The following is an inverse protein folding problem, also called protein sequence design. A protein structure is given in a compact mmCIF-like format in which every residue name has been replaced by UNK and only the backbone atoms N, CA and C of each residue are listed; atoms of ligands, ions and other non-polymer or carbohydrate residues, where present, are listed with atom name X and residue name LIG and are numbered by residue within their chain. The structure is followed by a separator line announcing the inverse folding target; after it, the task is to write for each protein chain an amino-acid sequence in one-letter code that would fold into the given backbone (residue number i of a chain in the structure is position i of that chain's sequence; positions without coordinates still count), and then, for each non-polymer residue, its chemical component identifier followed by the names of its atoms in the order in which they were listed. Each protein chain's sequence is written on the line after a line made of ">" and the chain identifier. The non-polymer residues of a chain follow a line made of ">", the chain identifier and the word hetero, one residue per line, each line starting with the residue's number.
data_IF_067914810271
#
_entry.id   IF_067914810271
#
_cell.length_a   1.000
_cell.length_b   1.000
_cell.length_c   1.000
_cell.angle_alpha   90.00
_cell.angle_beta   90.00
_cell.angle_gamma   90.00
#
_symmetry.space_group_name_H-M   'P 1'
#
loop_
_entity.id
_entity.type
_entity.pdbx_description
1 polymer ?
#
# COMPACT_ATOMS: atom_id res chain seq x y z
N UNK A 1 12.59 -22.65 2.81
CA UNK A 1 11.93 -21.01 2.73
C UNK A 1 12.86 -19.82 2.48
N UNK A 2 12.85 -19.66 1.03
CA UNK A 2 14.09 -18.29 0.82
C UNK A 2 13.30 -17.01 1.63
N UNK A 3 14.34 -16.41 2.19
CA UNK A 3 14.35 -15.34 2.71
C UNK A 3 13.45 -14.45 2.38
N UNK A 4 12.98 -13.91 1.17
CA UNK A 4 11.89 -13.21 0.53
C UNK A 4 10.60 -13.76 1.56
N UNK A 5 10.78 -15.02 1.27
CA UNK A 5 9.41 -15.62 1.57
C UNK A 5 9.15 -15.38 2.83
N UNK A 6 9.88 -15.13 4.31
CA UNK A 6 9.47 -15.27 5.35
C UNK A 6 9.28 -13.56 5.65
N UNK A 7 10.41 -13.07 4.81
CA UNK A 7 9.75 -11.25 5.20
C UNK A 7 8.29 -11.05 4.59
N UNK A 8 7.87 -12.01 4.06
CA UNK A 8 6.38 -11.60 3.46
C UNK A 8 5.25 -12.27 4.49
N UNK A 9 6.03 -13.09 4.93
CA UNK A 9 5.12 -14.29 5.92
C UNK A 9 5.15 -13.33 7.34
N UNK A 10 6.46 -12.96 7.68
CA UNK A 10 6.25 -11.88 9.14
C UNK A 10 5.43 -10.35 8.75
N UNK A 11 4.92 -10.13 7.53
CA UNK A 11 4.30 -8.55 7.28
C UNK A 11 2.75 -9.03 7.31
N UNK A 12 2.85 -10.18 7.11
CA UNK A 12 1.45 -11.06 7.10
C UNK A 12 0.93 -11.22 8.16
N UNK A 13 1.93 -11.71 9.36
CA UNK A 13 1.53 -12.54 10.29
C UNK A 13 1.74 -11.06 11.50
N UNK A 14 2.16 -10.65 11.20
CA UNK A 14 1.62 -8.81 11.99
C UNK A 14 0.77 -7.83 11.64
N UNK A 15 0.32 -8.21 9.88
CA UNK A 15 -1.04 -7.27 9.89
C UNK A 15 -2.24 -8.33 10.67
N UNK A 16 -2.25 -9.58 10.59
CA UNK A 16 -2.97 -10.29 10.66
C UNK A 16 -3.37 -10.35 12.51
N UNK A 17 -2.03 -9.50 13.02
CA UNK A 17 -2.52 -9.35 14.58
C UNK A 17 -2.82 -8.31 15.23
N UNK A 18 -3.24 -7.41 13.94
CA UNK A 18 -3.31 -5.84 13.92
C UNK A 18 -2.95 -4.86 15.02
N UNK A 19 -3.11 -3.65 15.19
CA UNK A 19 -2.39 -2.74 15.85
C UNK A 19 -2.52 -2.74 17.69
N UNK A 20 -1.28 -3.35 17.69
CA UNK A 20 -1.00 -3.46 19.59
C UNK A 20 0.09 -2.41 20.19
N UNK A 21 0.60 -1.69 18.89
CA UNK A 21 1.40 -0.30 19.68
C UNK A 21 2.19 0.44 18.44
N UNK A 22 2.41 1.43 18.73
CA UNK A 22 2.97 1.86 17.62
C UNK A 22 5.14 1.80 17.94
N UNK A 23 5.48 1.82 16.67
CA UNK A 23 5.08 2.46 15.46
C UNK A 23 4.16 1.84 14.78
N UNK A 24 3.63 2.16 13.74
CA UNK A 24 2.80 1.58 13.17
C UNK A 24 2.86 1.38 11.18
N UNK A 25 2.88 0.62 10.90
CA UNK A 25 4.00 0.28 9.23
C UNK A 25 2.61 0.65 8.97
N UNK A 26 2.36 1.20 7.81
CA UNK A 26 0.97 0.88 7.00
C UNK A 26 2.04 0.34 5.44
N UNK A 27 0.95 -0.45 4.93
CA UNK A 27 1.14 -1.11 3.68
C UNK A 27 -0.28 -1.07 2.86
N UNK A 28 -0.08 0.00 1.67
CA UNK A 28 -1.12 0.00 0.80
C UNK A 28 -0.54 -0.14 -0.39
N UNK A 29 -1.83 -1.08 -1.55
CA UNK A 29 -1.39 -1.35 -3.20
C UNK A 29 -2.21 -0.31 -3.89
N UNK A 30 -1.75 -0.22 -5.36
CA UNK A 30 -2.26 1.21 -5.66
C UNK A 30 -2.46 0.42 -7.48
N UNK A 31 -2.95 0.57 -8.45
CA UNK A 31 -3.34 -0.32 -9.82
C UNK A 31 -3.93 0.28 -10.29
N UNK A 32 -3.81 0.43 -12.12
CA UNK A 32 -4.39 0.65 -13.09
C UNK A 32 -5.97 0.35 -12.94
N UNK A 33 -6.32 -0.59 -12.23
CA UNK A 33 -7.46 -1.13 -11.83
C UNK A 33 -7.81 -1.93 -10.35
N UNK A 34 -8.49 -3.09 -10.46
CA UNK A 34 -8.84 -3.82 -8.97
C UNK A 34 -8.01 -5.05 -9.30
N UNK A 35 -7.55 -5.42 -10.42
CA UNK A 35 -6.53 -6.98 -11.11
C UNK A 35 -5.44 -6.40 -10.38
N UNK A 36 -4.62 -5.93 -10.75
CA UNK A 36 -2.92 -5.91 -10.33
C UNK A 36 -2.41 -4.76 -9.59
N UNK A 37 -1.80 -4.77 -8.69
CA UNK A 37 -0.90 -3.67 -8.25
C UNK A 37 0.11 -3.40 -8.97
N UNK A 38 0.16 -2.33 -9.46
CA UNK A 38 1.37 -1.50 -9.69
C UNK A 38 2.80 -0.81 -9.05
N UNK A 39 1.66 -0.62 -8.26
CA UNK A 39 2.94 0.60 -6.64
C UNK A 39 2.02 -0.15 -6.01
N UNK A 40 3.29 0.04 -4.59
CA UNK A 40 2.50 -0.24 -3.23
C UNK A 40 3.58 1.04 -2.40
N UNK A 41 2.61 1.40 -1.48
CA UNK A 41 2.87 2.22 -0.57
C UNK A 41 3.32 1.99 0.82
N UNK A 42 4.41 1.72 1.60
CA UNK A 42 4.87 1.89 2.95
C UNK A 42 4.89 3.10 3.85
N UNK A 43 4.20 3.22 4.71
CA UNK A 43 4.00 4.90 5.83
C UNK A 43 4.36 3.88 6.94
N UNK A 44 5.32 5.17 7.65
CA UNK A 44 5.53 4.98 8.94
C UNK A 44 4.70 6.25 10.09
N UNK A 45 3.78 5.55 10.78
CA UNK A 45 3.07 6.43 12.08
C UNK A 45 3.28 6.16 12.96
N UNK A 46 4.79 6.66 13.86
CA UNK A 46 5.03 7.07 14.95
C UNK A 46 3.81 6.87 16.41
N UNK A 47 2.36 7.82 16.24
CA UNK A 47 1.74 7.38 17.25
C UNK A 47 0.47 7.41 16.48
N UNK A 48 -0.82 7.49 17.68
CA UNK A 48 -1.97 7.70 17.25
C UNK A 48 -2.71 9.24 16.74
N UNK A 49 -2.87 9.38 15.48
CA UNK A 49 -3.36 10.52 15.25
C UNK A 49 -1.95 11.26 14.40
N UNK A 50 -1.14 10.79 14.61
CA UNK A 50 0.10 11.86 14.08
C UNK A 50 0.25 12.11 12.63
N UNK A 51 0.69 12.81 11.98
CA UNK A 51 1.53 12.49 10.50
C UNK A 51 2.69 11.06 10.63
N UNK A 52 2.43 11.11 8.91
CA UNK A 52 3.30 10.02 8.81
C UNK A 52 4.72 10.72 8.71
N UNK A 53 5.93 10.09 9.61
CA UNK A 53 7.58 10.18 9.40
C UNK A 53 7.68 9.99 8.18
N UNK A 54 7.80 8.75 7.47
CA UNK A 54 8.32 8.27 6.89
C UNK A 54 7.12 7.42 5.40
N UNK A 55 7.55 7.71 4.38
CA UNK A 55 6.81 7.29 3.07
C UNK A 55 7.61 6.56 2.03
N UNK A 56 7.86 5.39 2.21
CA UNK A 56 8.28 4.81 0.53
C UNK A 56 7.38 3.83 -0.56
N UNK A 57 7.82 4.21 -1.56
CA UNK A 57 6.98 3.76 -2.63
C UNK A 57 7.85 2.62 -3.20
N UNK A 58 7.20 1.40 -3.58
CA UNK A 58 7.58 0.77 -4.57
C UNK A 58 6.75 0.59 -5.86
N UNK A 59 7.05 0.28 -7.87
CA UNK A 59 6.87 0.69 -8.38
C UNK A 59 6.68 -0.66 -9.39
N UNK A 60 6.16 -1.53 -9.82
CA UNK A 60 6.50 -2.31 -10.71
C UNK A 60 6.19 -2.18 -12.51
N UNK A 61 6.66 -2.52 -13.52
CA UNK A 61 6.21 -2.12 -14.46
C UNK A 61 5.51 -3.26 -15.17
N UNK A 62 5.47 -4.34 -14.70
CA UNK A 62 4.69 -5.91 -14.83
C UNK A 62 4.70 -6.60 -13.64
N UNK A 63 3.51 -7.81 -14.31
CA UNK A 63 3.31 -8.30 -12.68
C UNK A 63 1.96 -7.33 -11.99
N UNK A 64 2.51 -8.52 -10.76
CA UNK A 64 1.20 -7.79 -9.75
C UNK A 64 2.20 -7.74 -8.12
N UNK A 65 2.21 -6.51 -7.66
CA UNK A 65 3.59 -6.29 -6.43
C UNK A 65 2.90 -7.13 -5.23
N UNK A 66 1.42 -7.47 -5.22
CA UNK A 66 1.09 -8.37 -3.61
C UNK A 66 1.25 -9.94 -4.34
N UNK A 67 2.18 -9.92 -5.32
CA UNK A 67 2.79 -11.06 -5.89
C UNK A 67 4.38 -11.53 -5.51
N UNK A 68 4.58 -10.32 -5.28
CA UNK A 68 6.50 -10.23 -5.49
C UNK A 68 7.21 -10.23 -4.52
N UNK A 69 7.37 -11.57 -4.01
CA UNK A 69 8.53 -11.64 -2.79
C UNK A 69 9.53 -10.69 -2.57
N UNK A 70 9.85 -10.38 -3.69
CA UNK A 70 11.12 -9.31 -3.51
C UNK A 70 10.80 -7.56 -2.82
N UNK A 71 9.73 -7.92 -3.53
CA UNK A 71 9.08 -6.45 -2.93
C UNK A 71 8.37 -6.39 -1.30
N UNK A 72 7.90 -7.52 -0.91
CA UNK A 72 8.16 -7.60 0.66
C UNK A 72 9.26 -7.57 1.40
N UNK A 73 10.13 -8.42 0.64
CA UNK A 73 11.50 -8.30 1.29
C UNK A 73 12.20 -6.92 1.44
N UNK A 74 12.03 -6.28 0.90
CA UNK A 74 12.19 -4.33 0.81
C UNK A 74 11.56 -4.14 1.85
N UNK A 75 10.30 -4.00 1.41
CA UNK A 75 9.34 -3.43 2.57
C UNK A 75 9.42 -3.28 3.92
N UNK A 76 9.81 -5.50 4.10
CA UNK A 76 9.83 -6.06 5.44
C UNK A 76 11.24 -5.78 5.84
N UNK A 77 12.55 -5.08 4.96
CA UNK A 77 13.64 -4.45 5.68
C UNK A 77 13.37 -2.86 6.12
N UNK A 78 12.53 -2.08 4.95
CA UNK A 78 11.98 -0.68 5.81
C UNK A 78 11.26 -0.80 6.85
N UNK A 79 10.58 -1.52 7.13
CA UNK A 79 9.45 -1.67 8.14
C UNK A 79 10.80 -2.09 9.68
N UNK A 80 11.23 -2.59 9.45
CA UNK A 80 12.73 -3.33 10.40
C UNK A 80 13.57 -2.17 10.89
N UNK A 81 14.21 -1.70 9.87
CA UNK A 81 14.86 -0.36 9.97
C UNK A 81 13.95 0.90 10.72
N UNK A 82 12.78 1.16 10.51
CA UNK A 82 11.87 1.92 11.50
C UNK A 82 11.63 1.34 12.73
N UNK A 83 11.61 -0.10 13.24
CA UNK A 83 11.32 -0.25 14.60
C UNK A 83 10.03 -0.50 14.76
N UNK A 84 9.27 -1.12 13.81
CA UNK A 84 8.02 -1.13 13.27
C UNK A 84 7.38 -2.28 14.53
N UNK A 85 6.63 -2.18 15.11
CA UNK A 85 5.57 -2.69 16.10
C UNK A 85 4.43 -3.62 15.43
N UNK A 86 3.75 -2.89 14.91
CA UNK A 86 2.05 -3.23 14.45
C UNK A 86 2.60 -3.22 12.70
N UNK A 87 1.47 -3.88 12.00
CA UNK A 87 1.40 -3.18 10.47
C UNK A 87 -0.06 -3.84 10.35
N UNK A 88 -0.32 -2.29 9.63
CA UNK A 88 -1.78 -2.43 8.57
C UNK A 88 -1.00 -2.69 7.48
N UNK A 89 -1.95 -4.02 6.94
CA UNK A 89 -2.00 -4.48 5.08
C UNK A 89 -3.26 -4.59 4.80
N UNK A 90 -3.65 -3.88 3.89
CA UNK A 90 -5.06 -4.06 2.95
C UNK A 90 -4.85 -5.06 1.75
N UNK A 91 -5.60 -6.07 2.12
CA UNK A 91 -5.33 -7.20 1.16
C UNK A 91 -5.74 -6.62 -0.39
N UNK A 92 -6.37 -5.67 -0.50
CA UNK A 92 -7.08 -4.74 -2.18
C UNK A 92 -6.24 -3.51 -2.29
N UNK A 93 -6.61 -3.43 -3.89
CA UNK A 93 -5.97 -2.00 -4.24
C UNK A 93 -6.79 -1.08 -3.83
N UNK A 94 -6.24 -0.39 -3.57
CA UNK A 94 -6.98 1.10 -3.02
C UNK A 94 -7.18 2.38 -3.95
N UNK A 95 -6.33 2.25 -5.23
CA UNK A 95 -6.65 3.11 -5.88
C UNK A 95 -5.69 3.82 -7.29
N UNK A 96 -5.46 4.36 -7.90
CA UNK A 96 -4.91 4.57 -8.79
C UNK A 96 -3.45 5.05 -8.44
N UNK A 97 -2.25 4.26 -9.04
CA UNK A 97 -0.80 4.18 -9.16
C UNK A 97 -0.35 5.89 -9.33
N UNK A 98 -1.47 6.56 -9.86
CA UNK A 98 -0.85 8.28 -10.18
C UNK A 98 -1.25 8.65 -9.38
N UNK A 99 -0.57 10.23 -8.79
CA UNK A 99 -0.84 11.00 -7.33
C UNK A 99 -1.33 12.53 -8.32
N UNK A 100 -2.69 12.65 -7.58
CA UNK A 100 -3.29 13.94 -8.19
C UNK A 100 -2.52 15.00 -7.80
N UNK A 101 -2.71 16.19 -8.38
CA UNK A 101 -1.49 17.26 -8.41
C UNK A 101 -0.46 17.14 -9.00
N UNK A 102 0.24 16.18 -8.95
CA UNK A 102 1.49 15.44 -9.29
C UNK A 102 1.17 15.15 -11.19
N UNK A 103 0.34 14.08 -11.28
CA UNK A 103 0.45 13.35 -12.16
C UNK A 103 -0.99 14.11 -13.22
N UNK A 104 -2.22 14.45 -12.45
CA UNK A 104 -3.11 15.05 -13.05
C UNK A 104 -3.48 16.39 -12.47
N UNK A 105 -4.77 17.06 -12.73
CA UNK A 105 -4.83 17.93 -12.02
C UNK A 105 -5.86 17.44 -10.67
N UNK A 106 -5.92 18.86 -9.57
CA UNK A 106 -6.32 18.49 -8.59
C UNK A 106 -8.28 18.61 -9.15
N UNK A 107 -9.02 17.89 -7.87
CA UNK A 107 -10.25 17.48 -8.28
C UNK A 107 -10.42 16.70 -9.59
N UNK A 108 -9.39 16.49 -10.46
CA UNK A 108 -10.00 15.23 -11.42
C UNK A 108 -10.02 14.02 -11.23
N UNK A 109 -9.97 13.15 -12.27
CA UNK A 109 -9.87 11.87 -12.24
C UNK A 109 -8.82 11.48 -13.27
N UNK A 110 -8.13 10.67 -13.21
CA UNK A 110 -6.79 9.85 -13.75
C UNK A 110 -7.23 9.56 -14.69
N UNK A 111 -6.53 10.35 -16.09
CA UNK A 111 -7.13 9.76 -17.68
C UNK A 111 -6.58 8.23 -17.80
N UNK A 112 -5.45 8.11 -16.89
CA UNK A 112 -4.60 6.92 -17.21
C UNK A 112 -5.59 5.65 -16.22
N UNK A 113 -6.39 5.55 -15.87
CA UNK A 113 -6.95 5.01 -15.25
C UNK A 113 -7.99 5.30 -14.52
N UNK A 114 -8.92 4.80 -16.12
CA UNK A 114 -10.76 5.10 -15.77
C UNK A 114 -11.49 4.65 -15.02
N UNK A 115 -10.98 3.32 -14.14
CA UNK A 115 -12.00 2.47 -13.83
C UNK A 115 -11.91 2.55 -12.22
N UNK A 116 -11.09 3.95 -11.92
CA UNK A 116 -11.43 4.67 -10.85
C UNK A 116 -12.41 5.83 -10.49
N UNK A 117 -12.73 6.01 -11.45
CA UNK A 117 -13.66 7.20 -11.98
C UNK A 117 -15.02 6.61 -11.05
N UNK A 118 -15.01 7.86 -10.17
CA UNK A 118 -16.75 7.93 -9.36
C UNK A 118 -16.29 6.37 -8.32
N UNK A 119 -15.42 5.80 -8.36
CA UNK A 119 -15.72 4.92 -7.60
C UNK A 119 -15.28 5.16 -5.89
N UNK A 120 -15.06 4.68 -4.82
CA UNK A 120 -14.80 5.05 -3.55
C UNK A 120 -13.64 3.77 -3.45
N UNK A 121 -12.10 4.39 -2.86
CA UNK A 121 -11.11 4.01 -2.60
C UNK A 121 -11.56 3.21 -1.61
N UNK A 122 -11.79 2.82 -0.76
CA UNK A 122 -11.55 2.12 0.17
C UNK A 122 -12.60 0.97 0.29
N UNK A 123 -13.69 1.23 -0.42
CA UNK A 123 -14.92 -0.03 -1.11
C UNK A 123 -14.84 -0.55 -2.59
N UNK A 124 -14.09 -0.25 -3.12
CA UNK A 124 -13.92 -0.08 -4.67
C UNK A 124 -15.15 -0.37 -5.58
N UNK A 125 -15.99 0.08 -4.88
CA UNK A 125 -17.42 0.45 -5.56
C UNK A 125 -17.63 1.82 -6.21
N UNK A 126 -18.85 1.94 -7.01
CA UNK A 126 -19.36 3.46 -7.68
C UNK A 126 -19.92 3.95 -6.37
N UNK A 127 -19.90 4.98 -6.03
CA UNK A 127 -20.89 5.96 -5.45
C UNK A 127 -22.20 5.95 -5.53
N UNK A 128 -22.51 4.94 -4.90
CA UNK A 128 -24.58 4.92 -5.09
C UNK A 128 -25.29 6.28 -4.80
N UNK A 129 -25.54 7.00 -6.40
CA UNK A 129 -26.63 7.73 -5.74
C UNK A 129 -27.65 7.76 -5.40
#
# INVERSE_FOLDING_TARGET
>A
MKPEQRARKWIEKKAKKGVRSYPVGTVAFYGPDDSRATKVAAAILPYQDSEVTELRRWFGETGDLRKDDKIFAEIAAFLWEQDVHSVVMVDGILGCPHEEGTDYPEGGVCPNCPYWAGRDRWAGKLKAY
#
